data_IF_251457107072
#
_entry.id   IF_251457107072
#
_cell.length_a   1.000
_cell.length_b   1.000
_cell.length_c   1.000
_cell.angle_alpha   90.00
_cell.angle_beta   90.00
_cell.angle_gamma   90.00
#
_symmetry.space_group_name_H-M   'P 1'
#
loop_
_entity.id
_entity.type
_entity.pdbx_description
1 polymer ?
#
# COMPACT_ATOMS: atom_id res chain seq x y z
N UNK A 1 -28.47 17.03 6.25
CA UNK A 1 -27.89 15.75 7.02
C UNK A 1 -26.41 15.67 5.80
N UNK A 2 -25.65 16.75 6.20
CA UNK A 2 -24.15 16.90 5.62
C UNK A 2 -23.33 15.50 6.11
N UNK A 3 -23.02 14.52 5.08
CA UNK A 3 -21.88 13.47 5.16
C UNK A 3 -20.66 14.00 5.24
N UNK A 4 -20.20 14.26 6.47
CA UNK A 4 -18.58 14.69 6.03
C UNK A 4 -18.09 13.57 5.39
N UNK A 5 -17.36 13.99 4.38
CA UNK A 5 -16.71 12.92 3.39
C UNK A 5 -15.24 12.43 4.30
N UNK A 6 -14.98 11.43 4.40
CA UNK A 6 -14.09 10.64 4.83
C UNK A 6 -12.65 10.92 3.99
N UNK A 7 -12.02 11.27 4.58
CA UNK A 7 -10.52 11.81 3.78
C UNK A 7 -10.29 10.40 2.82
N UNK A 8 -10.27 10.24 1.82
CA UNK A 8 -10.17 9.75 0.56
C UNK A 8 -11.50 9.11 -0.23
N UNK A 9 -12.68 9.77 0.15
CA UNK A 9 -14.06 8.82 -0.35
C UNK A 9 -13.87 9.63 -2.28
N UNK A 10 -14.43 9.04 -3.20
CA UNK A 10 -14.52 8.93 -4.48
C UNK A 10 -15.54 8.46 -5.15
N UNK A 11 -15.94 8.85 -6.15
CA UNK A 11 -16.90 8.05 -6.95
C UNK A 11 -16.37 7.77 -8.40
N UNK A 12 -17.28 6.61 -8.97
CA UNK A 12 -17.47 6.59 -10.23
C UNK A 12 -18.68 5.75 -10.70
N UNK A 13 -18.65 5.32 -12.04
CA UNK A 13 -19.25 4.74 -12.54
C UNK A 13 -19.22 3.14 -12.44
N UNK A 14 -20.92 2.72 -12.42
CA UNK A 14 -21.04 0.92 -12.59
C UNK A 14 -20.65 0.84 -13.54
N UNK A 15 -19.51 -0.21 -14.75
CA UNK A 15 -19.93 -0.75 -16.03
C UNK A 15 -20.67 -1.51 -16.11
N UNK A 16 -21.30 -2.09 -15.42
CA UNK A 16 -22.88 -3.01 -15.75
C UNK A 16 -23.93 -2.25 -15.77
N UNK A 17 -24.12 -1.24 -14.85
CA UNK A 17 -25.11 -0.53 -14.73
C UNK A 17 -25.72 1.05 -14.95
N UNK A 18 -24.69 1.67 -15.07
CA UNK A 18 -24.38 2.86 -15.25
C UNK A 18 -24.39 3.85 -13.81
N UNK A 19 -24.90 3.15 -12.86
CA UNK A 19 -25.40 3.67 -11.57
C UNK A 19 -24.01 4.42 -11.06
N UNK A 20 -23.99 5.91 -10.02
CA UNK A 20 -22.73 5.95 -9.52
C UNK A 20 -22.85 5.42 -8.08
N UNK A 21 -21.20 4.85 -8.05
CA UNK A 21 -21.03 3.84 -6.97
C UNK A 21 -19.57 5.10 -6.11
N UNK A 22 -20.34 5.02 -5.23
CA UNK A 22 -19.04 5.08 -3.84
C UNK A 22 -17.64 4.44 -3.94
N UNK A 23 -16.69 5.17 -3.57
CA UNK A 23 -15.59 4.02 -4.03
C UNK A 23 -14.92 4.76 -2.76
N UNK A 24 -13.73 3.92 -2.27
CA UNK A 24 -12.67 4.71 -1.52
C UNK A 24 -11.01 4.70 -2.63
N UNK A 25 -10.40 5.83 -2.74
CA UNK A 25 -9.37 6.41 -3.45
C UNK A 25 -8.38 5.42 -3.43
N UNK A 26 -7.70 4.72 -4.01
CA UNK A 26 -6.33 3.74 -4.43
C UNK A 26 -7.18 2.16 -3.94
N UNK A 27 -8.58 2.47 -3.61
CA UNK A 27 -8.71 0.90 -2.84
C UNK A 27 -9.37 0.10 -4.46
N UNK A 28 -8.94 -0.75 -5.17
CA UNK A 28 -9.22 -1.56 -6.26
C UNK A 28 -10.51 -2.23 -6.28
N UNK A 29 -11.28 -2.28 -5.02
CA UNK A 29 -12.80 -2.72 -4.99
C UNK A 29 -13.68 -2.14 -5.48
N UNK A 30 -14.62 -2.31 -6.50
CA UNK A 30 -15.94 -1.39 -6.96
C UNK A 30 -16.95 -2.48 -6.53
N UNK A 31 -18.41 -2.00 -5.39
CA UNK A 31 -19.16 -2.82 -5.04
C UNK A 31 -20.10 -1.79 -5.33
N UNK A 32 -21.48 -2.29 -6.23
CA UNK A 32 -22.45 -1.09 -6.45
C UNK A 32 -23.89 -1.14 -5.62
N UNK A 33 -24.07 -0.38 -5.20
CA UNK A 33 -25.19 -0.30 -4.81
C UNK A 33 -26.53 -0.54 -5.54
N UNK A 34 -26.92 -0.15 -6.39
CA UNK A 34 -27.72 -0.49 -7.65
C UNK A 34 -27.95 -2.23 -8.13
N UNK A 35 -26.91 -2.42 -9.05
CA UNK A 35 -26.57 -4.04 -9.44
C UNK A 35 -26.35 -4.82 -8.69
N UNK A 36 -25.66 -4.58 -7.50
CA UNK A 36 -25.20 -5.41 -6.49
C UNK A 36 -23.99 -5.50 -6.92
N UNK A 37 -23.56 -5.77 -8.25
CA UNK A 37 -22.41 -6.45 -8.82
C UNK A 37 -20.86 -5.98 -7.91
N UNK A 38 -19.99 -6.93 -7.66
CA UNK A 38 -19.07 -6.71 -6.81
C UNK A 38 -17.47 -6.94 -8.17
N UNK A 39 -16.61 -5.93 -7.82
CA UNK A 39 -15.77 -5.87 -9.13
C UNK A 39 -14.70 -5.11 -8.66
N UNK A 40 -13.22 -6.02 -9.10
CA UNK A 40 -11.98 -5.60 -8.90
C UNK A 40 -11.26 -4.73 -9.98
N UNK A 41 -11.08 -3.64 -9.95
CA UNK A 41 -10.19 -3.31 -10.85
C UNK A 41 -8.77 -3.27 -11.06
N UNK A 42 -8.20 -3.83 -11.89
CA UNK A 42 -7.07 -4.21 -12.40
C UNK A 42 -6.43 -2.73 -13.30
N UNK A 43 -5.44 -2.53 -13.39
CA UNK A 43 -4.61 -1.00 -14.16
C UNK A 43 -3.13 -1.10 -14.55
N UNK A 44 -2.89 -0.71 -15.63
CA UNK A 44 -1.13 -0.56 -15.58
C UNK A 44 -1.01 0.54 -15.04
N UNK A 45 -0.13 0.33 -14.60
CA UNK A 45 0.05 1.19 -12.59
C UNK A 45 -0.77 1.97 -12.06
N UNK A 46 -0.93 3.23 -11.61
CA UNK A 46 -1.52 3.56 -10.78
C UNK A 46 -2.91 3.88 -10.87
N UNK A 47 -4.05 4.08 -10.06
CA UNK A 47 -5.23 4.16 -10.26
C UNK A 47 -5.12 6.09 -10.44
N UNK A 48 -6.44 6.62 -10.68
CA UNK A 48 -6.26 7.77 -11.51
C UNK A 48 -7.37 8.16 -10.97
N UNK A 49 -6.90 9.57 -10.67
CA UNK A 49 -8.64 10.21 -10.24
C UNK A 49 -8.65 11.86 -10.30
N UNK A 50 -9.84 12.38 -10.58
CA UNK A 50 -9.68 13.62 -10.68
C UNK A 50 -10.52 14.45 -9.78
N UNK A 51 -9.63 15.85 -9.05
CA UNK A 51 -10.30 16.36 -8.53
C UNK A 51 -11.88 17.56 -9.40
N UNK A 52 -12.88 16.94 -8.91
CA UNK A 52 -14.19 17.78 -9.37
C UNK A 52 -14.19 19.32 -8.66
N UNK A 53 -14.36 19.93 -9.74
CA UNK A 53 -14.94 21.57 -9.46
C UNK A 53 -16.28 21.38 -8.83
N UNK A 54 -15.86 22.05 -7.76
CA UNK A 54 -17.51 22.63 -7.48
C UNK A 54 -18.70 22.97 -7.91
N UNK A 55 -19.67 22.32 -8.24
CA UNK A 55 -20.59 23.04 -9.45
C UNK A 55 -20.01 22.70 -11.20
N UNK A 56 -19.54 21.80 -11.55
CA UNK A 56 -19.45 21.48 -12.47
C UNK A 56 -20.00 20.01 -13.31
N UNK A 57 -20.32 20.13 -13.85
CA UNK A 57 -21.08 18.66 -14.64
C UNK A 57 -19.92 18.09 -15.40
N UNK A 58 -20.17 16.74 -15.74
CA UNK A 58 -19.27 15.68 -16.42
C UNK A 58 -18.53 16.24 -18.24
N UNK A 59 -19.63 17.87 -18.64
CA UNK A 59 -18.84 17.53 -20.11
C UNK A 59 -16.76 18.90 -19.49
N UNK A 60 -16.73 18.66 -20.54
CA UNK A 60 -15.03 19.15 -20.60
C UNK A 60 -15.29 20.60 -21.05
N UNK A 61 -15.05 21.64 -20.54
CA UNK A 61 -15.32 23.10 -21.06
C UNK A 61 -13.61 22.87 -21.76
N UNK A 62 -13.96 23.88 -23.37
CA UNK A 62 -12.68 24.03 -24.11
C UNK A 62 -11.85 25.08 -23.24
N UNK A 63 -10.56 24.23 -23.35
CA UNK A 63 -8.92 24.63 -22.82
C UNK A 63 -9.16 24.12 -21.66
N UNK A 64 -9.55 23.16 -20.80
CA UNK A 64 -9.48 22.92 -19.64
C UNK A 64 -8.38 21.40 -19.89
N UNK A 65 -7.23 21.70 -18.86
CA UNK A 65 -6.04 20.68 -18.54
C UNK A 65 -6.41 20.34 -17.09
N UNK A 66 -5.34 18.56 -16.69
CA UNK A 66 -5.83 18.45 -15.70
C UNK A 66 -4.18 17.91 -15.65
N UNK A 67 -3.62 18.65 -14.43
CA UNK A 67 -2.63 18.31 -14.15
C UNK A 67 -1.67 17.24 -12.71
N UNK A 68 -1.27 15.98 -12.96
CA UNK A 68 -1.12 15.72 -12.25
C UNK A 68 -0.22 15.76 -11.20
N UNK A 69 -0.83 14.90 -10.01
CA UNK A 69 0.25 15.03 -8.56
C UNK A 69 -0.04 13.64 -8.01
N UNK A 70 1.26 13.31 -7.31
CA UNK A 70 1.52 11.61 -6.66
C UNK A 70 0.46 12.29 -5.08
N UNK A 71 -0.37 11.21 -4.99
CA UNK A 71 -0.92 11.51 -3.51
C UNK A 71 -0.71 9.45 -3.03
N UNK A 72 0.01 10.08 -1.79
CA UNK A 72 1.11 8.93 -0.92
C UNK A 72 0.29 8.98 0.80
N UNK A 73 -0.03 7.95 0.57
CA UNK A 73 -1.41 7.52 2.15
C UNK A 73 -0.73 6.15 2.85
N UNK A 74 0.30 6.17 3.92
CA UNK A 74 0.60 5.13 4.66
C UNK A 74 1.46 5.55 5.95
N UNK A 75 2.05 4.20 6.04
CA UNK A 75 3.32 4.34 7.21
C UNK A 75 4.53 4.70 6.58
N UNK A 76 5.21 5.90 7.29
CA UNK A 76 6.75 6.01 7.10
C UNK A 76 7.40 5.93 8.10
N UNK A 77 8.25 5.08 8.07
CA UNK A 77 9.59 4.37 9.19
C UNK A 77 10.81 5.25 8.85
N UNK A 78 11.39 6.16 10.21
CA UNK A 78 12.43 6.71 9.85
C UNK A 78 13.69 5.76 10.66
N UNK A 79 14.65 5.38 10.26
CA UNK A 79 15.58 4.61 11.21
C UNK A 79 16.39 5.60 11.29
N UNK A 80 16.29 6.26 12.67
CA UNK A 80 17.42 7.53 12.71
C UNK A 80 18.99 7.14 13.63
N UNK A 81 19.85 7.36 13.67
CA UNK A 81 21.12 7.49 14.43
C UNK A 81 21.28 7.11 15.82
N UNK A 82 21.88 6.03 16.27
CA UNK A 82 21.44 5.63 18.03
C UNK A 82 20.58 4.53 18.14
N UNK A 83 19.94 4.12 17.01
CA UNK A 83 19.20 2.90 17.35
C UNK A 83 18.02 3.15 17.55
N UNK A 84 17.40 4.31 17.14
CA UNK A 84 15.75 4.25 16.96
C UNK A 84 15.05 4.22 15.95
N UNK A 85 13.95 3.72 15.73
CA UNK A 85 13.36 3.53 14.14
C UNK A 85 11.66 3.97 15.16
N UNK A 86 11.40 5.38 14.30
CA UNK A 86 10.26 6.00 14.28
C UNK A 86 9.39 5.57 13.09
N UNK A 87 7.74 5.39 13.48
CA UNK A 87 6.90 5.35 12.75
C UNK A 87 5.63 6.12 12.73
N UNK A 88 5.19 6.76 11.45
CA UNK A 88 4.30 8.00 11.77
C UNK A 88 3.33 7.57 10.40
N UNK A 89 2.49 8.16 10.27
CA UNK A 89 1.63 8.42 9.26
C UNK A 89 1.61 9.30 8.41
N UNK A 90 2.19 8.83 7.00
CA UNK A 90 2.36 10.12 6.11
C UNK A 90 1.14 9.87 5.11
N UNK A 91 0.23 11.16 4.90
CA UNK A 91 -0.78 11.55 3.76
C UNK A 91 0.27 12.75 3.16
N UNK A 92 0.24 12.99 1.55
CA UNK A 92 0.71 13.89 1.02
C UNK A 92 0.33 13.75 -0.47
N UNK A 93 0.57 14.80 -0.50
CA UNK A 93 0.87 15.54 -2.36
C UNK A 93 2.06 16.04 -2.84
N UNK A 94 2.48 15.22 -3.80
CA UNK A 94 3.38 16.17 -4.83
C UNK A 94 3.43 16.06 -6.50
N UNK A 95 3.57 17.38 -6.78
CA UNK A 95 3.45 17.88 -8.30
C UNK A 95 4.14 16.67 -8.97
N UNK A 96 3.35 16.00 -10.32
CA UNK A 96 4.27 15.06 -11.06
C UNK A 96 5.18 16.41 -12.27
N UNK A 97 5.30 17.66 -12.06
CA UNK A 97 5.38 17.91 -13.21
C UNK A 97 7.17 18.75 -13.11
N UNK A 98 8.07 19.03 -13.65
CA UNK A 98 9.60 19.60 -13.32
C UNK A 98 9.30 21.15 -12.84
N UNK A 99 7.95 21.52 -12.97
CA UNK A 99 8.27 22.89 -13.62
C UNK A 99 7.18 23.58 -12.20
N UNK A 100 7.50 22.60 -10.97
CA UNK A 100 6.43 22.61 -9.67
C UNK A 100 6.14 24.36 -9.01
N UNK A 101 7.29 25.48 -9.59
CA UNK A 101 7.54 26.44 -9.13
C UNK A 101 5.82 27.19 -9.43
N UNK A 102 5.53 27.11 -10.63
CA UNK A 102 4.06 27.27 -11.49
C UNK A 102 2.74 26.46 -10.80
N UNK A 103 3.16 25.54 -9.89
CA UNK A 103 1.86 24.60 -9.43
C UNK A 103 2.35 24.76 -8.05
N UNK A 104 1.12 25.11 -6.87
CA UNK A 104 0.61 25.40 -5.98
C UNK A 104 0.39 23.71 -5.53
N UNK A 105 1.05 23.12 -4.45
CA UNK A 105 0.58 22.03 -3.70
C UNK A 105 -1.28 21.60 -3.69
N UNK A 106 -1.86 20.86 -3.71
CA UNK A 106 -2.79 20.72 -3.04
C UNK A 106 -3.65 21.01 -2.04
N UNK A 107 -3.07 21.14 -0.88
CA UNK A 107 -3.16 21.54 0.24
C UNK A 107 -4.00 20.29 1.04
N UNK A 108 -4.78 20.28 1.77
CA UNK A 108 -6.20 20.08 2.07
C UNK A 108 -7.19 19.84 0.89
N UNK A 109 -7.24 20.10 0.09
CA UNK A 109 -7.81 19.40 -1.47
C UNK A 109 -8.08 18.25 -1.78
N UNK A 110 -7.33 17.48 -1.72
CA UNK A 110 -7.70 16.04 -1.74
C UNK A 110 -8.77 15.35 -0.78
N UNK A 111 -8.26 15.89 0.56
CA UNK A 111 -9.21 15.40 1.69
C UNK A 111 -11.04 15.89 1.83
N UNK A 112 -11.08 17.08 0.97
CA UNK A 112 -11.93 17.68 1.23
C UNK A 112 -13.21 17.83 0.03
N UNK A 113 -12.34 17.57 -1.28
CA UNK A 113 -12.72 17.66 -2.83
C UNK A 113 -13.38 16.35 -3.20
N UNK A 114 -14.89 16.49 -4.26
CA UNK A 114 -14.95 15.26 -4.39
C UNK A 114 -14.24 14.46 -5.61
N UNK A 115 -13.37 13.75 -5.31
CA UNK A 115 -13.28 12.95 -6.34
C UNK A 115 -13.54 11.86 -7.39
N UNK A 116 -13.10 11.79 -8.51
CA UNK A 116 -13.39 11.14 -9.19
C UNK A 116 -12.69 9.78 -9.85
N UNK A 117 -13.05 8.52 -10.19
CA UNK A 117 -12.36 8.05 -10.97
C UNK A 117 -12.18 8.41 -12.24
N UNK A 118 -11.05 8.34 -13.12
CA UNK A 118 -10.75 9.26 -14.12
C UNK A 118 -11.31 7.88 -15.20
N UNK A 119 -11.95 8.54 -16.24
CA UNK A 119 -12.53 7.65 -17.31
C UNK A 119 -12.03 8.26 -18.37
N UNK A 120 -11.58 7.71 -19.03
CA UNK A 120 -10.58 8.45 -20.35
C UNK A 120 -9.66 9.68 -20.30
N UNK A 121 -9.18 10.29 -21.34
CA UNK A 121 -7.84 10.79 -20.63
C UNK A 121 -7.95 12.20 -21.49
N UNK A 122 -9.16 12.32 -21.88
CA UNK A 122 -8.84 13.64 -21.68
C UNK A 122 -8.81 15.35 -21.21
N UNK A 123 -7.60 15.48 -21.73
CA UNK A 123 -7.23 17.11 -21.24
C UNK A 123 -6.21 16.22 -19.60
N UNK A 124 -6.03 15.34 -19.52
CA UNK A 124 -5.05 14.49 -18.51
C UNK A 124 -3.48 14.72 -19.09
N UNK A 125 -2.84 15.78 -17.75
CA UNK A 125 -1.02 15.76 -18.32
C UNK A 125 -0.64 14.23 -18.08
N UNK A 126 0.56 14.06 -19.03
CA UNK A 126 1.08 12.68 -18.15
C UNK A 126 2.17 13.17 -17.20
N UNK A 127 2.21 12.14 -16.03
CA UNK A 127 3.37 12.28 -14.83
C UNK A 127 4.41 12.31 -15.69
N UNK A 128 5.44 13.60 -15.54
CA UNK A 128 7.25 13.62 -15.63
C UNK A 128 7.78 13.17 -14.62
N UNK A 129 7.57 12.90 -13.41
CA UNK A 129 7.89 11.98 -12.10
C UNK A 129 7.45 10.62 -11.86
N UNK A 130 8.09 9.51 -11.67
CA UNK A 130 7.85 8.51 -11.03
C UNK A 130 7.11 8.37 -9.72
N UNK A 131 6.57 7.46 -8.68
CA UNK A 131 6.27 8.12 -7.94
C UNK A 131 7.44 7.60 -6.81
N UNK A 132 8.48 7.10 -6.89
CA UNK A 132 9.76 6.97 -6.28
C UNK A 132 10.57 8.60 -6.15
N UNK A 133 10.34 9.38 -7.13
CA UNK A 133 10.80 10.53 -7.38
C UNK A 133 10.37 11.30 -6.81
N UNK A 134 9.05 11.31 -6.77
CA UNK A 134 7.63 12.08 -6.34
C UNK A 134 8.05 12.18 -4.83
N UNK A 135 8.02 10.88 -4.17
CA UNK A 135 8.21 10.15 -2.54
C UNK A 135 9.44 10.73 -1.99
N UNK A 136 10.66 10.47 -2.75
CA UNK A 136 11.91 11.04 -2.54
C UNK A 136 12.13 12.65 -1.93
N UNK A 137 11.07 13.52 -2.88
CA UNK A 137 10.90 14.99 -2.93
C UNK A 137 9.90 15.31 -1.90
N UNK A 138 9.04 14.88 -1.46
CA UNK A 138 8.10 14.74 0.39
C UNK A 138 8.89 14.52 1.03
N UNK A 139 9.80 13.34 1.24
CA UNK A 139 10.75 12.87 2.22
C UNK A 139 11.96 14.23 2.52
N UNK A 140 11.90 14.67 1.66
CA UNK A 140 13.21 15.79 1.97
C UNK A 140 12.76 16.69 2.41
N UNK A 141 11.40 17.40 2.05
CA UNK A 141 10.60 18.40 2.56
C UNK A 141 10.37 18.15 4.04
N UNK A 142 10.08 16.89 4.73
CA UNK A 142 9.96 16.38 6.20
C UNK A 142 11.27 16.59 6.59
N UNK A 143 12.13 15.79 6.15
CA UNK A 143 13.79 16.13 7.01
C UNK A 143 13.74 17.98 7.19
N UNK A 144 13.96 18.31 6.25
CA UNK A 144 14.47 20.06 6.56
C UNK A 144 13.08 20.78 7.59
N UNK A 145 12.20 20.45 7.53
CA UNK A 145 11.34 20.62 8.95
C UNK A 145 11.94 19.84 10.69
N UNK A 146 11.96 18.61 10.14
CA UNK A 146 12.89 17.86 11.49
C UNK A 146 14.01 18.28 11.91
N UNK A 147 14.99 18.70 10.98
CA UNK A 147 16.35 19.07 11.59
C UNK A 147 16.96 17.50 11.97
N UNK A 148 16.46 16.82 12.07
CA UNK A 148 17.37 15.31 12.26
C UNK A 148 17.49 14.73 10.65
N UNK A 149 18.36 13.99 10.30
CA UNK A 149 18.53 13.08 9.26
C UNK A 149 18.75 11.76 9.77
N UNK A 150 17.63 11.13 8.99
CA UNK A 150 17.61 9.30 9.46
C UNK A 150 18.32 8.92 8.83
N UNK A 151 19.19 7.92 9.31
CA UNK A 151 19.96 6.82 8.02
C UNK A 151 19.20 6.22 7.08
N UNK A 152 18.48 5.95 6.73
CA UNK A 152 17.11 5.66 6.01
C UNK A 152 15.70 5.57 6.17
N UNK A 153 14.74 6.26 5.31
CA UNK A 153 13.64 5.94 5.31
C UNK A 153 12.87 5.01 4.82
N UNK A 154 11.69 4.02 5.10
CA UNK A 154 10.96 3.47 4.23
C UNK A 154 9.28 3.84 4.49
N UNK A 155 8.50 3.49 3.51
CA UNK A 155 6.99 3.98 3.61
C UNK A 155 6.59 2.27 2.50
N UNK A 156 5.67 2.04 4.01
CA UNK A 156 5.20 0.72 3.97
C UNK A 156 3.55 0.29 4.32
N UNK A 157 2.99 -0.29 3.83
CA UNK A 157 1.15 -0.14 4.02
C UNK A 157 0.48 1.23 3.31
N UNK A 158 1.48 1.19 1.75
CA UNK A 158 0.77 2.60 1.28
C UNK A 158 -0.02 2.53 0.28
N UNK A 159 -1.40 3.28 -0.01
CA UNK A 159 -1.84 3.49 -0.91
C UNK A 159 -1.26 4.88 -2.03
N UNK A 160 -0.22 4.45 -3.32
CA UNK A 160 -0.29 5.05 -3.91
C UNK A 160 -1.10 5.59 -5.49
N UNK A 161 -1.49 6.61 -5.54
CA UNK A 161 -2.40 7.49 -6.51
C UNK A 161 -2.23 8.23 -7.13
N UNK A 162 -2.84 8.86 -8.58
CA UNK A 162 -2.31 9.98 -9.08
C UNK A 162 -3.52 10.54 -8.80
N UNK A 163 -3.47 11.59 -8.55
CA UNK A 163 -4.60 13.01 -8.59
C UNK A 163 -4.43 13.84 -9.87
N UNK A 164 -5.65 14.43 -10.38
CA UNK A 164 -5.51 15.08 -11.47
C UNK A 164 -6.43 16.14 -11.13
N UNK A 165 -6.01 17.46 -10.98
CA UNK A 165 -6.28 18.62 -10.61
C UNK A 165 -7.00 19.88 -12.02
N UNK A 166 -8.08 20.21 -11.91
CA UNK A 166 -8.26 20.96 -13.38
C UNK A 166 -7.79 22.73 -13.55
N UNK A 167 -7.25 22.55 -14.18
CA UNK A 167 -6.64 23.77 -14.67
C UNK A 167 -7.15 24.62 -16.17
N UNK A 168 -7.58 26.00 -16.26
CA UNK A 168 -7.70 26.27 -17.57
C UNK A 168 -6.09 26.70 -18.35
N UNK A 169 -6.19 26.48 -19.41
CA UNK A 169 -5.11 26.85 -20.56
C UNK A 169 -5.53 27.90 -21.15
N UNK A 170 -4.71 29.25 -21.30
CA UNK A 170 -5.30 29.70 -22.35
C UNK A 170 -4.08 30.08 -23.09
N UNK A 171 -3.92 30.79 -24.22
CA UNK A 171 -3.05 31.27 -25.05
C UNK A 171 -2.94 32.59 -25.14
N UNK A 172 -1.86 33.74 -24.89
CA UNK A 172 -1.76 34.44 -24.86
C UNK A 172 -0.94 35.17 -26.04
N UNK A 173 -1.42 36.20 -26.12
CA UNK A 173 -1.75 37.06 -27.85
C UNK A 173 0.28 37.02 -28.39
N UNK A 174 0.97 37.11 -27.35
CA UNK A 174 2.49 37.57 -27.39
C UNK A 174 3.27 35.47 -27.72
N UNK A 175 2.25 34.78 -27.71
CA UNK A 175 2.75 33.14 -27.47
C UNK A 175 2.97 32.52 -26.36
N UNK A 176 2.60 33.37 -25.35
CA UNK A 176 2.93 33.04 -24.16
C UNK A 176 1.76 31.78 -24.12
N UNK A 177 1.45 31.53 -22.65
CA UNK A 177 0.40 30.22 -21.79
C UNK A 177 -0.06 30.75 -20.45
N UNK A 178 -0.59 30.63 -20.39
CA UNK A 178 -1.43 31.04 -18.29
C UNK A 178 -2.06 29.77 -17.80
N UNK A 179 -2.14 29.77 -16.83
CA UNK A 179 -2.51 28.40 -16.03
C UNK A 179 -3.34 29.21 -15.21
N UNK A 180 -4.86 28.72 -15.08
CA UNK A 180 -5.74 29.50 -13.95
C UNK A 180 -6.15 28.23 -13.14
N UNK A 181 -5.99 27.72 -11.86
CA UNK A 181 -6.36 27.28 -11.18
C UNK A 181 -7.90 26.84 -11.08
N UNK A 182 -9.18 25.61 -11.07
CA UNK A 182 -10.04 25.80 -11.41
C UNK A 182 -11.24 25.35 -9.97
N UNK A 183 -10.05 25.21 -9.51
CA UNK A 183 -10.87 24.54 -8.12
C UNK A 183 -10.90 25.65 -7.25
N UNK A 184 -9.98 27.01 -7.11
CA UNK A 184 -10.61 27.84 -6.27
C UNK A 184 -10.81 29.23 -6.59
N UNK A 185 -10.59 28.95 -8.12
CA UNK A 185 -10.31 30.28 -9.20
C UNK A 185 -9.45 31.25 -8.78
N UNK A 186 -8.08 30.78 -8.53
CA UNK A 186 -7.00 32.16 -7.97
C UNK A 186 -6.28 32.34 -9.25
N UNK A 187 -5.23 33.20 -8.96
CA UNK A 187 -4.65 33.85 -9.75
C UNK A 187 -4.31 33.15 -10.80
N UNK A 188 -4.08 33.75 -12.11
CA UNK A 188 -3.67 33.38 -13.60
C UNK A 188 -2.30 33.60 -13.71
N UNK A 189 -1.00 32.13 -13.39
CA UNK A 189 -0.15 32.32 -13.49
C UNK A 189 0.08 31.80 -15.17
N UNK A 190 1.49 32.75 -15.72
CA UNK A 190 2.55 32.88 -16.96
C UNK A 190 3.29 31.31 -16.57
N UNK A 191 3.22 30.67 -17.74
CA UNK A 191 4.17 29.56 -17.76
C UNK A 191 4.99 29.22 -18.76
N UNK A 192 6.03 29.06 -18.90
CA UNK A 192 7.02 28.31 -19.97
C UNK A 192 6.14 28.10 -21.54
N UNK A 193 6.66 28.26 -22.89
CA UNK A 193 5.91 28.22 -23.80
C UNK A 193 6.18 27.06 -23.94
N UNK A 194 7.04 26.56 -23.99
CA UNK A 194 7.27 24.87 -24.36
C UNK A 194 6.52 23.89 -23.06
N UNK A 195 6.38 24.40 -21.87
CA UNK A 195 5.18 23.76 -20.94
C UNK A 195 3.66 23.99 -21.20
N UNK A 196 3.44 25.26 -21.77
CA UNK A 196 2.36 25.48 -22.16
C UNK A 196 2.22 25.38 -23.79
N UNK A 197 3.11 24.51 -24.81
CA UNK A 197 2.76 23.46 -25.80
C UNK A 197 2.29 22.27 -25.67
N UNK A 198 3.05 21.43 -24.28
CA UNK A 198 3.16 20.34 -23.79
C UNK A 198 1.27 20.04 -23.21
N UNK A 199 1.10 20.86 -22.59
CA UNK A 199 -0.34 20.69 -21.89
C UNK A 199 -1.29 21.11 -23.02
N UNK A 200 -1.30 22.35 -24.23
CA UNK A 200 -2.21 21.92 -25.23
C UNK A 200 -2.13 20.66 -26.29
N UNK A 201 -1.30 20.01 -26.14
CA UNK A 201 -1.52 18.66 -26.97
C UNK A 201 -2.01 17.46 -26.03
N UNK A 202 -1.75 17.79 -24.34
CA UNK A 202 -2.91 16.74 -23.67
C UNK A 202 -4.25 17.18 -23.90
N UNK A 203 -4.24 18.60 -23.81
CA UNK A 203 -5.39 18.82 -24.04
C UNK A 203 -6.09 18.47 -25.28
N UNK A 204 -5.82 17.60 -26.78
CA UNK A 204 -6.63 17.86 -27.46
C UNK A 204 -6.76 16.23 -27.48
N UNK A 205 -6.27 15.46 -26.26
CA UNK A 205 -6.76 14.18 -26.04
C UNK A 205 -5.32 13.32 -26.51
N UNK A 206 -5.90 11.97 -25.87
CA UNK A 206 -4.76 10.60 -25.76
C UNK A 206 -6.04 9.48 -25.45
N UNK A 207 -5.22 8.58 -25.46
CA UNK A 207 -5.99 6.84 -25.19
C UNK A 207 -5.32 6.36 -23.52
N UNK A 208 -5.95 6.22 -23.18
CA UNK A 208 -5.33 5.64 -21.48
C UNK A 208 -5.57 4.34 -21.45
N UNK A 209 -4.92 3.54 -20.66
CA UNK A 209 -4.68 2.72 -20.40
C UNK A 209 -6.17 2.16 -19.75
N UNK A 210 -6.85 1.65 -20.20
CA UNK A 210 -8.83 2.14 -19.40
C UNK A 210 -8.57 0.31 -17.97
N UNK A 211 -9.26 1.42 -17.39
CA UNK A 211 -9.46 0.31 -15.86
C UNK A 211 -10.40 -0.81 -16.27
N UNK A 212 -9.40 -1.99 -15.95
CA UNK A 212 -10.25 -3.13 -16.17
C UNK A 212 -11.16 -3.56 -14.94
N UNK A 213 -12.12 -4.05 -15.33
CA UNK A 213 -13.22 -4.54 -14.14
C UNK A 213 -13.33 -6.08 -14.30
N UNK A 214 -12.76 -6.81 -13.16
CA UNK A 214 -12.88 -8.57 -12.77
C UNK A 214 -14.22 -8.68 -12.18
N UNK A 215 -14.78 -9.45 -12.30
CA UNK A 215 -16.23 -9.81 -12.28
C UNK A 215 -15.42 -10.53 -10.40
N UNK A 216 -15.85 -10.32 -9.28
CA UNK A 216 -15.13 -11.09 -8.13
C UNK A 216 -16.25 -12.71 -7.99
N UNK A 217 -15.89 -13.11 -9.38
CA UNK A 217 -16.23 -14.98 -8.78
C UNK A 217 -14.95 -15.96 -9.03
N UNK A 218 -15.29 -16.60 -8.06
CA UNK A 218 -13.85 -17.65 -8.19
C UNK A 218 -13.68 -18.16 -9.39
N UNK A 219 -12.27 -18.71 -9.93
CA UNK A 219 -12.28 -19.22 -11.72
C UNK A 219 -12.72 -20.45 -11.28
N UNK A 220 -12.42 -21.28 -10.25
CA UNK A 220 -12.29 -22.71 -9.80
C UNK A 220 -13.51 -23.01 -9.65
N UNK A 221 -14.71 -22.29 -8.77
CA UNK A 221 -16.04 -22.58 -8.17
C UNK A 221 -17.19 -22.39 -8.65
N UNK A 222 -17.02 -20.98 -9.24
CA UNK A 222 -17.70 -19.79 -9.82
C UNK A 222 -18.80 -19.10 -8.39
N UNK A 223 -18.30 -19.42 -7.17
CA UNK A 223 -18.87 -18.99 -6.11
C UNK A 223 -18.35 -17.33 -6.11
N UNK A 224 -18.89 -16.62 -5.32
CA UNK A 224 -18.45 -15.61 -5.21
C UNK A 224 -17.55 -15.27 -4.44
N UNK A 225 -16.49 -14.06 -5.13
CA UNK A 225 -15.24 -13.83 -4.12
C UNK A 225 -15.42 -12.79 -3.23
N UNK A 226 -15.71 -12.62 -2.13
CA UNK A 226 -15.75 -11.75 -1.21
C UNK A 226 -14.42 -11.09 -0.65
N UNK A 227 -14.64 -10.24 -0.98
CA UNK A 227 -12.95 -9.22 -0.74
C UNK A 227 -13.41 -7.91 0.42
N UNK A 228 -12.39 -7.78 1.10
CA UNK A 228 -12.61 -6.86 2.22
C UNK A 228 -11.68 -5.72 1.49
N UNK A 229 -12.05 -4.35 1.51
CA UNK A 229 -11.19 -3.04 1.21
C UNK A 229 -9.43 -3.18 1.30
N UNK A 230 -9.37 -2.43 -0.10
CA UNK A 230 -7.84 -2.84 0.03
C UNK A 230 -7.14 -4.47 0.50
N UNK A 231 -7.88 -5.62 -0.58
CA UNK A 231 -7.09 -6.59 -0.26
C UNK A 231 -6.38 -6.79 -1.63
N UNK A 232 -5.27 -7.60 -1.59
CA UNK A 232 -4.61 -8.10 -2.62
C UNK A 232 -4.12 -9.50 -2.96
N UNK A 233 -5.00 -10.16 -1.92
CA UNK A 233 -5.18 -11.64 -2.33
C UNK A 233 -6.51 -11.96 -1.75
N UNK A 234 -6.85 -12.58 -2.91
CA UNK A 234 -8.26 -13.18 -2.25
C UNK A 234 -8.67 -14.84 -2.18
N UNK A 235 -9.46 -14.73 -1.08
CA UNK A 235 -9.32 -16.72 -0.73
C UNK A 235 -11.35 -16.86 -0.64
N UNK A 236 -11.14 -17.48 -1.38
CA UNK A 236 -12.45 -18.30 -2.26
C UNK A 236 -13.33 -18.42 -0.72
N UNK A 237 -14.06 -18.51 -0.02
CA UNK A 237 -15.12 -19.12 1.00
C UNK A 237 -15.42 -20.10 0.74
N UNK A 238 -15.43 -20.72 -0.25
CA UNK A 238 -16.18 -22.44 -0.78
C UNK A 238 -15.19 -23.30 -0.72
N UNK A 239 -14.45 -22.90 -2.19
CA UNK A 239 -12.85 -23.50 -2.33
C UNK A 239 -11.48 -23.82 -1.84
N UNK A 240 -11.87 -22.52 -1.04
CA UNK A 240 -9.94 -22.41 -0.14
C UNK A 240 -8.86 -21.99 -0.48
N UNK A 241 -9.11 -21.55 -2.00
CA UNK A 241 -8.09 -21.40 -2.77
C UNK A 241 -7.85 -19.91 -3.06
N UNK A 242 -6.58 -19.41 -2.90
CA UNK A 242 -6.18 -18.15 -2.89
C UNK A 242 -6.29 -17.52 -4.59
N UNK A 243 -6.60 -16.48 -4.42
CA UNK A 243 -6.19 -15.71 -6.06
C UNK A 243 -5.57 -13.98 -6.76
N UNK A 244 -4.92 -13.96 -7.12
CA UNK A 244 -4.43 -12.50 -7.25
C UNK A 244 -4.91 -11.90 -8.55
N UNK A 245 -5.57 -10.84 -8.72
CA UNK A 245 -5.88 -10.23 -9.71
C UNK A 245 -4.49 -9.56 -10.54
N UNK A 246 -4.41 -10.01 -11.77
CA UNK A 246 -3.58 -9.90 -12.79
C UNK A 246 -4.04 -9.42 -14.12
N UNK A 247 -3.53 -8.47 -14.69
CA UNK A 247 -4.09 -8.59 -16.07
C UNK A 247 -5.28 -8.25 -16.56
N UNK A 248 -5.95 -9.33 -17.23
CA UNK A 248 -7.41 -9.58 -17.33
C UNK A 248 -8.06 -10.91 -16.65
N UNK A 249 -7.66 -11.32 -15.70
CA UNK A 249 -7.67 -12.09 -15.01
C UNK A 249 -7.38 -12.75 -12.98
N UNK A 250 -7.71 -13.74 -12.33
CA UNK A 250 -6.90 -14.20 -12.03
C UNK A 250 -6.22 -15.19 -12.16
N UNK A 251 -5.48 -14.99 -11.68
CA UNK A 251 -3.97 -16.28 -11.14
C UNK A 251 -4.31 -16.63 -9.57
N UNK A 252 -4.11 -18.00 -9.33
CA UNK A 252 -3.82 -18.74 -8.37
C UNK A 252 -2.76 -18.55 -7.98
N UNK A 253 -3.01 -17.74 -6.53
CA UNK A 253 -2.30 -17.69 -5.58
C UNK A 253 -2.14 -19.02 -4.67
N UNK A 254 -0.71 -19.70 -4.22
CA UNK A 254 -0.16 -20.62 -3.00
C UNK A 254 -0.57 -19.72 -2.23
N UNK A 255 -0.93 -20.80 -0.68
CA UNK A 255 -0.49 -20.49 0.66
C UNK A 255 -0.89 -21.51 1.87
N UNK A 256 0.36 -21.43 3.11
CA UNK A 256 -0.28 -22.27 3.79
C UNK A 256 -0.83 -22.17 5.07
N UNK A 257 -1.20 -22.81 5.43
CA UNK A 257 -2.15 -22.85 6.94
C UNK A 257 -1.24 -23.10 7.61
N UNK A 258 -0.61 -22.81 8.79
CA UNK A 258 0.37 -23.21 10.38
C UNK A 258 -0.90 -24.28 11.35
N UNK A 259 -1.00 -25.57 11.04
CA UNK A 259 -0.95 -26.04 12.29
C UNK A 259 -0.57 -26.73 13.44
N UNK A 260 -0.33 -26.37 14.48
CA UNK A 260 0.08 -27.33 15.55
C UNK A 260 0.25 -28.24 16.11
N UNK A 261 0.35 -29.24 16.08
CA UNK A 261 0.04 -31.08 15.72
C UNK A 261 -0.74 -31.20 17.42
N UNK A 262 -0.24 -29.92 18.63
CA UNK A 262 -0.72 -30.41 20.05
C UNK A 262 -1.48 -29.44 20.45
N UNK A 263 -2.54 -28.20 19.77
CA UNK A 263 -2.98 -27.21 20.19
C UNK A 263 -4.74 -27.97 20.15
N UNK A 264 -5.34 -27.49 21.05
CA UNK A 264 -7.23 -27.93 21.25
C UNK A 264 -7.38 -27.19 19.71
N UNK A 265 -8.67 -27.71 19.39
CA UNK A 265 -9.87 -27.03 18.36
C UNK A 265 -9.86 -25.71 19.16
N UNK A 266 -9.58 -24.68 18.77
CA UNK A 266 -10.21 -23.21 19.10
C UNK A 266 -9.16 -22.15 18.91
N UNK A 267 -8.51 -22.07 17.25
CA UNK A 267 -8.20 -21.22 16.84
C UNK A 267 -9.85 -20.29 16.19
N UNK A 268 -9.64 -18.91 16.36
CA UNK A 268 -10.65 -17.72 16.39
C UNK A 268 -10.28 -17.38 15.07
N UNK A 269 -9.05 -17.18 14.74
CA UNK A 269 -8.49 -16.61 13.74
C UNK A 269 -7.58 -16.55 12.84
N UNK A 270 -7.42 -17.05 11.98
CA UNK A 270 -6.15 -16.80 10.85
C UNK A 270 -5.71 -15.34 10.86
N UNK A 271 -4.27 -15.10 10.95
CA UNK A 271 -4.10 -14.12 10.78
C UNK A 271 -2.88 -14.33 9.22
N UNK A 272 -2.75 -13.43 8.49
CA UNK A 272 -1.58 -13.78 7.29
C UNK A 272 -0.43 -13.37 7.57
N UNK A 273 0.70 -13.40 7.09
CA UNK A 273 2.42 -12.87 7.33
C UNK A 273 2.96 -13.71 5.98
N UNK A 274 3.70 -12.65 5.32
CA UNK A 274 4.93 -13.01 4.73
C UNK A 274 6.19 -13.56 5.69
N UNK A 275 6.18 -14.89 5.28
CA UNK A 275 7.26 -15.53 5.34
C UNK A 275 8.65 -15.21 4.15
N UNK A 276 9.35 -14.34 4.93
CA UNK A 276 10.42 -13.73 3.80
C UNK A 276 11.63 -14.37 4.15
N UNK A 277 11.87 -15.51 3.19
CA UNK A 277 13.98 -15.72 3.40
C UNK A 277 14.68 -15.55 2.51
N UNK A 278 15.67 -14.88 3.14
CA UNK A 278 16.53 -14.05 2.40
C UNK A 278 17.86 -14.29 3.22
N UNK A 279 18.76 -13.89 2.03
CA UNK A 279 20.91 -13.48 2.38
C UNK A 279 20.40 -12.19 2.61
N UNK A 280 21.45 -12.07 3.39
CA UNK A 280 21.82 -10.88 3.47
C UNK A 280 23.32 -10.43 3.66
N UNK A 281 23.51 -9.72 3.05
CA UNK A 281 25.23 -9.12 2.49
C UNK A 281 25.47 -7.96 3.49
N UNK A 282 26.73 -7.79 4.23
CA UNK A 282 26.84 -6.63 5.00
C UNK A 282 26.56 -6.83 6.48
N UNK A 283 26.38 -8.19 6.80
CA UNK A 283 25.94 -8.36 8.10
C UNK A 283 26.56 -9.43 8.61
N UNK A 284 27.29 -9.76 9.83
CA UNK A 284 27.45 -11.22 9.98
C UNK A 284 27.04 -12.08 10.11
N UNK A 285 25.22 -12.50 9.69
CA UNK A 285 25.06 -13.57 9.89
C UNK A 285 24.55 -14.08 8.27
N UNK A 286 25.00 -15.59 8.19
CA UNK A 286 24.89 -15.98 6.86
C UNK A 286 23.40 -17.39 7.07
N UNK A 287 23.30 -17.35 8.08
CA UNK A 287 21.67 -18.25 8.35
C UNK A 287 20.84 -17.83 9.25
N UNK A 288 19.60 -18.82 9.70
CA UNK A 288 18.85 -18.29 10.64
C UNK A 288 19.50 -18.54 12.11
N UNK A 289 20.41 -19.38 12.12
CA UNK A 289 20.69 -19.68 13.77
C UNK A 289 22.39 -18.27 14.01
N UNK A 290 22.87 -18.08 13.14
CA UNK A 290 23.56 -16.39 13.20
C UNK A 290 22.87 -15.36 13.15
N UNK A 291 21.67 -15.55 12.55
CA UNK A 291 20.46 -14.29 13.05
C UNK A 291 20.16 -14.22 13.94
N UNK A 292 19.63 -15.25 14.75
CA UNK A 292 19.19 -15.52 15.59
C UNK A 292 20.58 -14.96 16.91
N UNK A 293 21.34 -15.83 16.56
CA UNK A 293 22.37 -15.36 17.89
C UNK A 293 23.11 -14.29 17.96
N UNK A 294 22.77 -13.05 16.74
CA UNK A 294 23.23 -11.77 16.84
C UNK A 294 22.23 -11.03 17.52
N UNK A 295 21.29 -11.77 17.99
CA UNK A 295 19.86 -10.51 18.50
C UNK A 295 19.79 -11.38 19.74
N UNK A 296 19.68 -12.06 19.75
CA UNK A 296 19.86 -12.85 21.47
C UNK A 296 21.05 -14.03 21.54
N UNK A 297 22.05 -13.34 21.82
CA UNK A 297 23.40 -13.91 22.59
C UNK A 297 23.43 -15.33 23.22
N UNK A 298 22.61 -15.30 24.26
CA UNK A 298 22.76 -16.22 25.10
C UNK A 298 21.65 -17.61 24.52
N UNK A 299 21.11 -17.67 23.73
CA UNK A 299 20.38 -19.03 22.99
C UNK A 299 21.39 -19.53 22.23
N UNK A 300 21.12 -20.85 22.47
CA UNK A 300 21.86 -22.18 21.27
C UNK A 300 20.29 -22.31 19.99
N UNK A 301 20.65 -21.96 19.03
CA UNK A 301 20.02 -22.21 18.18
C UNK A 301 20.07 -23.66 17.55
N UNK A 302 18.70 -24.09 17.21
CA UNK A 302 19.00 -25.97 16.55
C UNK A 302 20.11 -25.91 15.49
N UNK A 303 20.39 -27.18 15.54
CA UNK A 303 21.81 -27.38 14.21
C UNK A 303 20.84 -27.10 13.29
N UNK A 304 19.84 -27.38 12.71
CA UNK A 304 19.13 -27.03 11.87
C UNK A 304 18.79 -25.98 11.11
N UNK A 305 19.22 -25.02 12.01
CA UNK A 305 18.70 -23.43 11.30
C UNK A 305 20.27 -22.99 10.77
N UNK A 306 21.24 -23.77 10.79
CA UNK A 306 22.82 -23.89 10.36
C UNK A 306 22.09 -23.85 8.49
N UNK A 307 21.35 -24.23 8.30
CA UNK A 307 21.35 -25.14 6.73
C UNK A 307 20.10 -24.29 6.56
N UNK A 308 19.35 -23.22 7.27
CA UNK A 308 18.17 -22.86 6.70
C UNK A 308 18.60 -21.03 6.21
N UNK A 309 18.03 -20.15 5.38
CA UNK A 309 17.88 -19.18 4.97
C UNK A 309 17.62 -17.76 6.22
N UNK A 310 18.03 -17.08 6.27
CA UNK A 310 17.28 -15.81 7.69
C UNK A 310 16.29 -16.04 7.06
N UNK A 311 15.43 -15.96 7.64
CA UNK A 311 13.96 -16.09 7.82
C UNK A 311 13.20 -14.64 8.49
N UNK A 312 12.05 -13.82 8.02
CA UNK A 312 11.57 -13.19 8.87
C UNK A 312 9.93 -13.01 8.35
N UNK A 313 9.13 -12.92 9.10
CA UNK A 313 7.90 -13.35 9.26
C UNK A 313 7.00 -11.53 9.57
N UNK A 314 6.40 -11.28 8.53
CA UNK A 314 6.22 -9.72 8.06
C UNK A 314 4.36 -10.34 8.70
N UNK A 315 3.44 -9.46 8.71
CA UNK A 315 1.99 -9.26 8.68
C UNK A 315 1.54 -8.69 7.62
N UNK A 316 0.94 -9.57 7.10
CA UNK A 316 0.42 -9.48 5.42
C UNK A 316 -0.77 -8.38 5.36
N UNK A 317 -0.81 -7.61 6.68
CA UNK A 317 -1.82 -6.92 6.98
C UNK A 317 -1.32 -5.43 7.30
N UNK A 318 -2.11 -4.24 7.72
CA UNK A 318 -1.59 -3.02 8.40
C UNK A 318 -1.80 -3.19 9.40
N UNK A 319 -0.68 -2.19 10.47
CA UNK A 319 -0.88 -2.09 11.92
C UNK A 319 -0.55 -0.55 11.95
N UNK A 320 -0.56 -0.19 13.13
CA UNK A 320 0.37 0.78 13.59
C UNK A 320 1.74 0.89 13.72
N UNK A 321 2.35 1.20 13.45
CA UNK A 321 3.95 1.39 13.62
C UNK A 321 5.00 0.52 14.80
N UNK A 322 3.84 1.25 15.46
CA UNK A 322 4.48 0.55 16.83
C UNK A 322 4.40 -1.29 16.82
N UNK A 323 3.29 -0.95 16.67
CA UNK A 323 2.60 -2.93 16.35
C UNK A 323 3.30 -4.02 15.91
N UNK A 324 3.11 -2.99 14.41
CA UNK A 324 3.83 -3.52 13.32
C UNK A 324 4.85 -4.45 13.21
N UNK A 325 6.19 -3.64 13.58
CA UNK A 325 7.70 -3.57 14.43
C UNK A 325 7.64 -4.69 15.74
N UNK A 326 6.90 -4.38 16.65
CA UNK A 326 6.38 -5.48 17.81
C UNK A 326 5.77 -6.57 16.91
N UNK A 327 5.43 -7.27 16.27
CA UNK A 327 4.40 -8.24 15.61
C UNK A 327 5.55 -8.70 15.04
N UNK A 328 6.09 -8.09 13.93
CA UNK A 328 7.04 -9.02 12.66
C UNK A 328 8.69 -9.00 13.36
N UNK A 329 8.70 -8.33 14.51
CA UNK A 329 9.97 -8.69 15.36
C UNK A 329 9.86 -10.17 15.98
N UNK A 330 8.79 -10.39 17.07
CA UNK A 330 8.64 -11.42 17.82
C UNK A 330 8.17 -12.16 16.99
N UNK A 331 7.37 -12.78 16.09
CA UNK A 331 7.09 -13.60 15.08
C UNK A 331 8.78 -14.05 14.54
N UNK A 332 9.40 -13.36 13.74
CA UNK A 332 10.42 -13.62 13.57
C UNK A 332 11.70 -13.83 14.11
N UNK A 333 11.45 -14.16 15.60
CA UNK A 333 12.66 -14.15 16.38
C UNK A 333 11.73 -16.19 17.14
N UNK A 334 10.32 -16.16 17.03
CA UNK A 334 9.56 -17.12 17.45
C UNK A 334 10.15 -18.50 16.85
N UNK A 335 10.86 -19.49 17.53
CA UNK A 335 10.92 -21.16 17.51
C UNK A 335 9.63 -20.92 16.78
N UNK A 336 9.42 -21.24 15.53
CA UNK A 336 8.30 -21.55 14.72
C UNK A 336 8.51 -22.97 14.04
N UNK A 337 8.59 -24.10 14.89
CA UNK A 337 9.30 -25.49 14.59
C UNK A 337 7.78 -25.96 14.40
N UNK A 338 7.40 -26.93 13.12
CA UNK A 338 5.89 -27.55 13.12
C UNK A 338 5.99 -27.69 11.94
N UNK A 339 5.06 -28.78 11.15
CA UNK A 339 4.99 -29.18 10.07
C UNK A 339 4.22 -28.06 9.41
N UNK A 340 4.76 -26.83 8.22
CA UNK A 340 4.25 -26.69 7.04
C UNK A 340 3.10 -27.49 6.40
N UNK A 341 2.04 -28.21 6.57
CA UNK A 341 1.28 -28.83 5.77
C UNK A 341 1.26 -27.85 4.70
N UNK A 342 0.99 -28.07 3.33
CA UNK A 342 0.12 -27.30 2.79
C UNK A 342 -1.34 -27.46 2.53
N UNK A 343 -1.51 -26.86 3.46
CA UNK A 343 -2.98 -27.33 4.25
C UNK A 343 -4.05 -25.67 3.76
N UNK A 344 -5.25 -25.79 3.25
CA UNK A 344 -5.95 -24.86 3.39
C UNK A 344 -6.60 -24.48 4.10
N UNK A 345 -7.21 -23.35 4.25
CA UNK A 345 -7.81 -23.52 5.03
C UNK A 345 -9.62 -24.17 5.19
N UNK A 346 -9.57 -24.08 6.55
CA UNK A 346 -11.40 -24.99 6.38
C UNK A 346 -12.70 -24.33 6.40
N UNK A 347 -14.01 -24.98 6.91
CA UNK A 347 -15.06 -24.17 6.51
C UNK A 347 -15.13 -23.24 7.56
N UNK A 348 -15.29 -23.20 9.18
CA UNK A 348 -14.83 -22.51 9.81
C UNK A 348 -13.87 -21.37 10.25
N UNK A 349 -12.91 -21.85 9.57
CA UNK A 349 -11.59 -21.05 9.71
C UNK A 349 -11.86 -19.45 9.16
N UNK A 350 -11.92 -18.65 10.29
CA UNK A 350 -12.04 -17.17 9.62
C UNK A 350 -10.64 -16.50 9.41
N UNK A 351 -10.08 -16.14 8.19
CA UNK A 351 -8.96 -15.48 7.95
C UNK A 351 -8.86 -13.94 7.39
N UNK A 352 -7.97 -13.45 8.45
CA UNK A 352 -8.20 -11.99 7.88
C UNK A 352 -7.92 -11.67 6.53
N UNK A 353 -8.05 -10.76 5.81
CA UNK A 353 -7.70 -10.19 4.46
C UNK A 353 -6.28 -9.85 4.23
N UNK A 354 -5.47 -10.39 3.60
CA UNK A 354 -4.05 -9.76 3.32
C UNK A 354 -4.53 -8.48 2.32
N UNK A 355 -3.60 -7.34 2.63
CA UNK A 355 -3.44 -6.26 2.22
C UNK A 355 -2.63 -5.57 2.33
N UNK A 356 -1.30 -5.99 2.56
CA UNK A 356 -0.33 -5.56 2.34
C UNK A 356 0.38 -6.46 1.47
N UNK A 357 1.14 -6.00 0.59
CA UNK A 357 1.30 -6.80 -0.73
C UNK A 357 2.75 -7.31 -0.48
N UNK A 358 3.77 -8.28 -1.20
CA UNK A 358 4.98 -8.86 -0.73
C UNK A 358 6.01 -8.00 -1.08
N UNK A 359 5.41 -6.89 -2.27
CA UNK A 359 6.55 -6.04 -2.12
C UNK A 359 6.80 -4.90 -1.01
N UNK A 360 6.17 -4.28 0.04
CA UNK A 360 6.08 -3.35 0.71
C UNK A 360 6.70 -4.24 1.95
N UNK A 361 6.34 -6.02 1.77
CA UNK A 361 6.57 -6.71 2.88
C UNK A 361 8.31 -6.74 2.73
N UNK A 362 8.83 -6.59 1.48
CA UNK A 362 10.23 -6.37 1.01
C UNK A 362 10.79 -5.46 1.50
N UNK A 363 9.85 -4.43 1.44
CA UNK A 363 10.68 -2.79 1.48
C UNK A 363 10.67 -2.93 3.33
N UNK A 364 9.80 -3.90 3.74
CA UNK A 364 9.93 -3.69 5.82
C UNK A 364 11.25 -4.73 5.92
N UNK A 365 11.79 -5.02 5.29
CA UNK A 365 13.06 -6.15 5.96
C UNK A 365 13.72 -4.81 6.46
N UNK A 366 14.45 -4.02 6.15
CA UNK A 366 15.48 -3.18 6.57
C UNK A 366 14.82 -2.68 7.82
N UNK A 367 14.06 -1.94 7.85
CA UNK A 367 13.32 -1.46 9.07
C UNK A 367 12.85 -2.21 10.15
N UNK A 368 12.60 -3.71 9.95
CA UNK A 368 12.47 -4.74 11.25
C UNK A 368 13.71 -4.95 11.36
N UNK A 369 14.93 -5.48 10.47
CA UNK A 369 16.41 -5.59 10.73
C UNK A 369 16.49 -4.66 11.72
N UNK A 370 16.46 -3.34 11.25
CA UNK A 370 17.02 -2.31 12.55
C UNK A 370 16.28 -1.81 13.84
N UNK A 371 15.20 -2.22 14.21
CA UNK A 371 14.27 -2.43 15.23
C UNK A 371 14.99 -3.54 15.89
N UNK A 372 14.84 -4.75 15.68
CA UNK A 372 15.37 -6.16 16.05
C UNK A 372 17.13 -6.00 16.70
N UNK A 373 17.90 -5.06 16.06
CA UNK A 373 19.21 -4.77 15.92
C UNK A 373 19.16 -3.07 16.87
N UNK A 374 18.18 -3.10 17.01
CA UNK A 374 18.55 -1.72 17.77
C UNK A 374 19.48 -1.44 19.38
N UNK A 375 19.69 -2.56 20.27
CA UNK A 375 20.67 -2.24 20.92
C UNK A 375 21.98 -3.13 20.57
N UNK A 376 22.11 -3.53 19.36
CA UNK A 376 23.28 -4.04 19.05
C UNK A 376 24.39 -2.79 18.19
N UNK A 377 24.48 -1.94 18.50
CA UNK A 377 25.32 -0.89 17.89
C UNK A 377 25.60 -0.53 16.57
N UNK A 378 26.99 -1.54 16.66
CA UNK A 378 27.56 -2.14 15.54
C UNK A 378 26.98 -2.63 14.12
N UNK A 379 26.17 -3.49 14.59
CA UNK A 379 24.97 -4.11 13.61
C UNK A 379 24.06 -3.28 12.97
N UNK A 380 23.62 -2.55 14.26
CA UNK A 380 22.54 -1.56 13.30
C UNK A 380 22.89 -0.50 12.47
N UNK A 381 24.52 0.56 12.82
CA UNK A 381 25.14 1.24 12.10
C UNK A 381 24.98 0.23 10.34
N UNK A 382 25.49 -1.09 10.34
CA UNK A 382 25.44 -1.63 9.22
C UNK A 382 24.50 -1.52 8.23
N UNK A 383 23.16 -1.79 8.87
CA UNK A 383 22.00 -1.87 8.25
C UNK A 383 21.71 -1.67 7.01
N UNK A 384 21.68 0.17 7.19
CA UNK A 384 21.24 0.67 5.06
C UNK A 384 21.89 -0.13 4.79
N UNK A 385 23.86 -0.23 4.40
CA UNK A 385 24.92 -0.51 3.83
C UNK A 385 24.19 -1.98 3.55
N UNK A 386 23.61 -2.73 4.33
CA UNK A 386 23.36 -4.37 4.24
C UNK A 386 22.71 -3.70 2.64
N UNK A 387 23.25 -5.21 1.67
CA UNK A 387 21.94 -5.58 0.53
C UNK A 387 21.40 -6.82 0.98
N UNK A 388 19.74 -6.91 0.32
CA UNK A 388 19.04 -8.22 0.75
C UNK A 388 18.63 -8.51 -0.72
N UNK A 389 18.67 -9.85 -0.95
CA UNK A 389 18.15 -10.87 -1.79
C UNK A 389 17.37 -11.56 -1.29
N UNK A 390 16.16 -11.68 -1.56
CA UNK A 390 15.16 -12.26 -1.00
C UNK A 390 15.03 -13.32 -2.27
N UNK A 391 14.64 -14.80 -1.93
CA UNK A 391 14.76 -16.49 -1.96
C UNK A 391 13.73 -16.71 -2.45
N UNK A 392 12.74 -16.39 -1.20
CA UNK A 392 11.58 -16.85 -1.03
C UNK A 392 10.78 -15.87 -0.55
N UNK A 393 9.49 -15.64 -1.15
CA UNK A 393 8.33 -14.90 -0.15
C UNK A 393 6.95 -15.65 -0.30
N UNK A 394 6.94 -16.39 1.09
CA UNK A 394 5.20 -16.85 0.86
C UNK A 394 4.45 -16.57 1.79
N UNK A 395 3.18 -16.70 1.72
CA UNK A 395 1.96 -16.89 2.39
C UNK A 395 1.22 -17.86 3.28
N UNK A 396 1.25 -16.99 4.52
CA UNK A 396 1.59 -18.21 5.60
C UNK A 396 0.40 -17.74 6.45
N UNK A 397 -0.23 -18.33 6.85
CA UNK A 397 -2.03 -18.44 8.14
C UNK A 397 -0.95 -18.94 9.17
N UNK A 398 -1.21 -17.61 10.04
CA UNK A 398 -0.96 -18.65 11.44
C UNK A 398 -2.37 -17.78 12.43
N UNK A 399 -2.33 -19.13 13.11
CA UNK A 399 -3.33 -19.32 14.39
C UNK A 399 -3.96 -18.48 15.60
N UNK A 400 -4.56 -17.62 15.94
CA UNK A 400 -4.94 -16.72 16.64
C UNK A 400 -6.09 -16.96 17.60
N UNK A 401 -6.25 -16.91 18.81
CA UNK A 401 -7.52 -17.07 19.69
C UNK A 401 -7.74 -15.55 20.57
N UNK A 402 -9.06 -14.99 20.40
CA UNK A 402 -9.19 -14.03 20.93
C UNK A 402 -8.86 -14.48 22.87
N UNK A 403 -8.32 -12.82 23.12
CA UNK A 403 -8.29 -13.18 24.62
C UNK A 403 -8.26 -11.89 25.17
N UNK A 404 -9.27 -11.44 25.94
CA UNK A 404 -9.61 -10.08 26.47
C UNK A 404 -9.00 -9.00 25.78
N UNK A 405 -9.96 -8.63 24.02
CA UNK A 405 -9.66 -7.83 23.85
C UNK A 405 -8.02 -7.82 22.75
N UNK A 406 -7.24 -8.94 22.84
CA UNK A 406 -6.54 -9.14 22.10
C UNK A 406 -6.44 -10.63 20.78
N UNK A 407 -5.26 -10.81 19.95
CA UNK A 407 -5.39 -11.72 19.41
C UNK A 407 -4.07 -12.51 19.84
N UNK A 408 -3.91 -13.49 20.04
CA UNK A 408 -2.80 -13.90 20.89
C UNK A 408 -2.24 -15.66 19.63
N UNK A 409 -1.52 -15.50 18.97
CA UNK A 409 -0.81 -16.31 18.03
C UNK A 409 -0.20 -17.77 18.97
N UNK A 410 -1.22 -18.78 18.68
CA UNK A 410 -0.76 -19.39 19.56
C UNK A 410 0.41 -20.92 19.26
N UNK A 411 1.48 -19.96 18.70
CA UNK A 411 2.25 -20.99 18.52
C UNK A 411 3.62 -20.22 19.08
N UNK A 412 3.65 -18.51 18.67
CA UNK A 412 5.03 -17.73 19.20
C UNK A 412 4.41 -16.73 20.28
N UNK A 413 3.16 -16.98 20.93
CA UNK A 413 2.32 -16.55 22.09
C UNK A 413 2.53 -14.95 21.80
N UNK A 414 2.29 -14.55 20.52
CA UNK A 414 2.74 -12.85 20.13
C UNK A 414 1.11 -12.45 20.09
N UNK A 415 1.47 -11.44 21.16
CA UNK A 415 -0.11 -10.76 21.23
C UNK A 415 -0.26 -9.81 19.62
N UNK A 416 -1.69 -9.68 19.55
CA UNK A 416 -2.55 -8.18 18.57
C UNK A 416 -3.30 -7.70 19.08
N UNK A 417 -3.53 -6.82 19.30
CA UNK A 417 -4.69 -5.92 19.73
C UNK A 417 -5.88 -6.28 18.51
N UNK A 418 -7.22 -6.36 18.66
CA UNK A 418 -7.62 -6.43 18.07
C UNK A 418 -8.49 -5.15 17.30
N UNK A 419 -8.28 -4.01 18.19
CA UNK A 419 -8.90 -2.97 17.73
C UNK A 419 -7.60 -2.31 16.84
N UNK A 420 -6.07 -3.13 17.04
CA UNK A 420 -5.41 -2.70 16.05
C UNK A 420 -5.25 -2.90 14.60
N UNK A 421 -6.57 -4.13 14.19
CA UNK A 421 -6.80 -4.51 12.96
C UNK A 421 -7.43 -3.35 12.28
N UNK A 422 -8.18 -3.51 13.00
CA UNK A 422 -9.42 -2.26 12.83
C UNK A 422 -8.97 -1.01 12.65
N UNK A 423 -8.03 -0.11 12.74
CA UNK A 423 -7.13 0.62 12.53
C UNK A 423 -6.40 0.54 11.75
N UNK A 424 -5.76 -0.61 11.36
CA UNK A 424 -5.09 -1.36 10.23
C UNK A 424 -5.90 -1.19 8.56
N UNK A 425 -7.54 -1.11 8.78
CA UNK A 425 -7.85 -0.95 7.89
C UNK A 425 -8.26 0.18 7.21
N UNK A 426 -7.90 1.04 7.97
CA UNK A 426 -8.02 2.41 7.57
C UNK A 426 -6.68 3.20 7.25
N UNK A 427 -5.82 2.79 6.97
CA UNK A 427 -4.45 2.96 6.90
C UNK A 427 -4.25 2.38 4.98
#
# INVERSE_FOLDING_TARGET
MSTMSLPGAAAGECPQCGGDVRLDAGDPLLICPFCRTRLYMTVSGPLKYILSRNGMGCDRPDGVVYLPYWRFRGLKYRVLEGGNVEGGFLDTTVGCHKAERFFPGLGIRPGVGRLRLAAGNAGLVSPARSADEALSLAERRIEHLKKVRPLFHRFIGENQYLLYSPYRLTKNGRGGFSLQDLWDGSTLREIPEKTGRLFSRAAKGGTVENVRFLSLVCPECSASLIASAGAVILICRRCYRAWRAEGAGFLEFRYTVLRPDSVPAGADRFLPFWQVMLTVSGLPFKNRADFRSAIISYQRPPESWKKQPVCLYIPAFKLSPRVFLRVSGNMSLACLEGQQEEARLRRDEQAEAVRLPVREAAQAVKVILAHLLKKRRKLYEMVPGSRLKIRRAELVFFPFRSRQGELVDMISGQAVPANALELGRKI
#
